data_IF_768569816977
#
_entry.id   IF_768569816977
#
_cell.length_a   1.000
_cell.length_b   1.000
_cell.length_c   1.000
_cell.angle_alpha   90.00
_cell.angle_beta   90.00
_cell.angle_gamma   90.00
#
_symmetry.space_group_name_H-M   'P 1'
#
loop_
_entity.id
_entity.type
_entity.pdbx_description
1 polymer ?
#
# COMPACT_ATOMS: atom_id res chain seq x y z
N UNK A 1 -22.24 10.50 -19.80
CA UNK A 1 -21.11 10.40 -18.39
C UNK A 1 -21.52 8.50 -18.30
N UNK A 2 -20.37 7.86 -18.42
CA UNK A 2 -20.08 6.95 -17.99
C UNK A 2 -19.93 6.29 -16.37
N UNK A 3 -20.40 5.50 -16.18
CA UNK A 3 -19.99 5.07 -14.77
C UNK A 3 -19.45 3.78 -14.37
N UNK A 4 -18.59 3.51 -14.00
CA UNK A 4 -17.92 2.27 -13.52
C UNK A 4 -18.10 2.36 -12.03
N UNK A 5 -18.44 0.99 -11.14
CA UNK A 5 -18.75 1.07 -10.17
C UNK A 5 -16.74 -0.19 -9.84
N UNK A 6 -16.21 0.13 -8.98
CA UNK A 6 -14.66 -0.74 -8.68
C UNK A 6 -15.20 -0.57 -7.25
N UNK A 7 -14.86 -2.19 -7.04
CA UNK A 7 -14.89 -3.14 -5.68
C UNK A 7 -13.62 -3.18 -5.36
N UNK A 8 -13.32 -2.27 -4.35
CA UNK A 8 -12.14 -3.05 -2.82
C UNK A 8 -12.66 -2.56 -1.80
N UNK A 9 -12.48 -3.53 -0.88
CA UNK A 9 -12.65 -3.34 0.66
C UNK A 9 -11.80 -3.30 1.13
N UNK A 10 -10.41 -3.77 1.14
CA UNK A 10 -9.14 -4.18 1.78
C UNK A 10 -9.06 -4.80 1.23
N UNK A 11 -7.17 -5.41 1.38
CA UNK A 11 -6.57 -4.32 2.50
C UNK A 11 -6.07 -2.74 2.44
N UNK A 12 -5.65 -2.24 3.14
CA UNK A 12 -5.76 -0.81 3.07
C UNK A 12 -4.46 -0.24 1.90
N UNK A 13 -3.39 -0.86 2.08
CA UNK A 13 -2.53 -1.11 0.88
C UNK A 13 -2.98 -1.06 -0.63
N UNK A 14 -3.90 -2.49 -0.57
CA UNK A 14 -4.24 -2.84 -1.92
C UNK A 14 -5.51 -1.51 -2.49
N UNK A 15 -6.27 -0.99 -1.66
CA UNK A 15 -7.01 0.15 -1.53
C UNK A 15 -6.24 1.43 -2.20
N UNK A 16 -4.91 1.34 -1.74
CA UNK A 16 -4.21 2.53 -1.91
C UNK A 16 -3.84 2.45 -3.43
N UNK A 17 -3.12 1.18 -3.73
CA UNK A 17 -2.76 0.19 -4.92
C UNK A 17 -4.21 0.79 -6.20
N UNK A 18 -5.47 0.59 -5.76
CA UNK A 18 -6.43 1.31 -7.12
C UNK A 18 -6.15 2.61 -7.69
N UNK A 19 -5.68 3.32 -7.01
CA UNK A 19 -5.37 5.09 -7.09
C UNK A 19 -4.94 4.97 -8.63
N UNK A 20 -3.89 4.64 -8.82
CA UNK A 20 -3.45 4.79 -10.05
C UNK A 20 -4.03 3.73 -11.56
N UNK A 21 -4.43 2.40 -11.65
CA UNK A 21 -5.63 2.17 -12.17
C UNK A 21 -6.46 3.06 -12.57
N UNK A 22 -7.38 3.89 -11.68
CA UNK A 22 -8.08 4.40 -11.75
C UNK A 22 -8.04 5.82 -12.95
N UNK A 23 -6.70 6.83 -12.13
CA UNK A 23 -6.39 7.93 -12.37
C UNK A 23 -5.59 7.72 -13.82
N UNK A 24 -5.44 6.61 -14.47
CA UNK A 24 -4.90 6.13 -16.13
C UNK A 24 -6.31 6.06 -16.52
N UNK A 25 -6.97 5.33 -16.00
CA UNK A 25 -8.36 5.50 -17.01
C UNK A 25 -9.33 6.38 -17.03
N UNK A 26 -9.21 7.79 -15.84
CA UNK A 26 -9.92 8.71 -16.08
C UNK A 26 -9.16 9.77 -17.40
N UNK A 27 -7.40 9.66 -17.19
CA UNK A 27 -7.05 10.10 -18.14
C UNK A 27 -7.16 10.37 -19.34
N UNK A 28 -7.82 8.76 -19.85
CA UNK A 28 -7.93 8.58 -21.37
C UNK A 28 -9.07 8.54 -21.49
N UNK A 29 -10.29 8.72 -21.02
CA UNK A 29 -11.94 8.29 -21.06
C UNK A 29 -12.05 9.63 -20.08
N UNK A 30 -12.42 10.82 -21.18
CA UNK A 30 -12.88 12.02 -20.50
C UNK A 30 -14.64 12.27 -19.79
N UNK A 31 -15.09 10.96 -20.40
CA UNK A 31 -16.45 10.64 -20.10
C UNK A 31 -17.04 9.97 -19.09
N UNK A 32 -15.55 9.31 -18.36
CA UNK A 32 -15.84 8.26 -16.99
C UNK A 32 -15.81 8.64 -16.24
N UNK A 33 -16.46 8.62 -15.30
CA UNK A 33 -16.85 8.48 -13.35
C UNK A 33 -16.29 7.22 -13.08
N UNK A 34 -15.67 7.50 -11.86
CA UNK A 34 -15.98 6.30 -11.19
C UNK A 34 -16.47 6.17 -9.52
N UNK A 35 -16.93 5.04 -9.49
CA UNK A 35 -17.64 4.98 -7.96
C UNK A 35 -16.56 4.26 -7.47
N UNK A 36 -15.80 4.45 -6.34
CA UNK A 36 -15.14 3.54 -5.99
C UNK A 36 -15.62 3.18 -4.54
N UNK A 37 -15.97 1.82 -4.31
CA UNK A 37 -16.65 1.05 -3.31
C UNK A 37 -16.28 0.23 -2.27
N UNK A 38 -15.84 1.50 -1.39
CA UNK A 38 -14.80 1.07 -0.20
C UNK A 38 -15.17 1.28 0.98
N UNK A 39 -14.41 1.01 2.01
CA UNK A 39 -14.65 0.95 3.81
C UNK A 39 -14.47 3.04 3.80
N UNK A 40 -15.31 3.31 4.71
CA UNK A 40 -14.81 4.55 4.81
C UNK A 40 -13.62 5.42 5.13
N UNK A 41 -12.91 4.70 5.92
CA UNK A 41 -11.36 5.06 6.24
C UNK A 41 -10.23 5.19 5.16
N UNK A 42 -10.89 4.67 4.19
CA UNK A 42 -9.88 4.42 2.86
C UNK A 42 -10.73 5.29 1.83
N UNK A 43 -10.90 6.43 2.13
CA UNK A 43 -11.22 7.53 1.26
C UNK A 43 -10.56 8.61 1.04
N UNK A 44 -9.61 8.77 1.67
CA UNK A 44 -8.56 9.45 2.55
C UNK A 44 -7.33 9.23 0.68
N UNK A 45 -7.52 8.02 0.49
CA UNK A 45 -6.61 8.35 -0.88
C UNK A 45 -7.47 8.71 -2.08
N UNK A 46 -8.51 8.79 -2.00
CA UNK A 46 -9.23 9.22 -3.30
C UNK A 46 -9.82 10.60 -3.17
N UNK A 47 -9.22 11.63 -2.40
CA UNK A 47 -9.36 13.05 -2.28
C UNK A 47 -9.05 13.99 -2.94
N UNK A 48 -9.68 14.91 -3.91
CA UNK A 48 -9.79 16.25 -4.45
C UNK A 48 -9.37 15.11 -6.32
N UNK A 49 -10.10 14.97 -6.69
CA UNK A 49 -10.47 14.00 -8.09
C UNK A 49 -12.17 14.34 -7.81
N UNK A 50 -12.59 15.34 -8.66
CA UNK A 50 -13.97 15.37 -8.59
C UNK A 50 -14.82 14.01 -9.58
N UNK A 51 -13.53 13.65 -10.27
CA UNK A 51 -14.26 12.42 -10.94
C UNK A 51 -14.20 11.11 -10.46
N UNK A 52 -13.71 10.95 -9.09
CA UNK A 52 -14.21 9.73 -8.24
C UNK A 52 -14.86 9.88 -7.11
N UNK A 53 -15.77 9.22 -6.69
CA UNK A 53 -16.56 9.45 -5.79
C UNK A 53 -16.04 8.02 -4.78
N UNK A 54 -16.28 8.42 -3.99
CA UNK A 54 -16.03 7.09 -3.15
C UNK A 54 -17.70 6.91 -2.49
N UNK A 55 -18.12 5.74 -2.35
CA UNK A 55 -19.08 4.95 -1.74
C UNK A 55 -18.97 4.35 -0.66
N UNK A 56 -19.01 4.64 0.55
CA UNK A 56 -18.36 4.31 2.07
C UNK A 56 -19.40 3.07 2.18
N UNK A 57 -18.72 1.94 2.70
CA UNK A 57 -19.58 0.43 2.78
C UNK A 57 -18.93 -0.16 4.40
N UNK A 58 -20.08 0.18 5.11
CA UNK A 58 -19.72 -0.09 6.71
C UNK A 58 -20.49 -1.94 7.03
N UNK A 59 -19.43 -2.76 7.23
CA UNK A 59 -19.77 -4.16 7.25
C UNK A 59 -20.01 -4.71 8.50
N UNK A 60 -20.11 -3.80 9.56
CA UNK A 60 -20.01 -4.06 10.62
C UNK A 60 -21.18 -3.57 10.97
N UNK A 61 -22.52 -2.78 10.23
CA UNK A 61 -23.56 -1.97 10.97
C UNK A 61 -23.94 -2.16 9.40
N UNK A 62 -24.47 -1.00 8.61
CA UNK A 62 -25.36 -1.24 7.56
C UNK A 62 -25.24 -2.18 6.96
N UNK A 63 -24.73 -2.24 6.16
CA UNK A 63 -24.39 -3.42 5.23
C UNK A 63 -23.88 -4.84 5.23
N UNK A 64 -24.60 -4.90 7.01
CA UNK A 64 -23.74 -6.42 7.51
C UNK A 64 -24.78 -7.39 7.24
N UNK A 65 -24.27 -8.70 6.62
CA UNK A 65 -24.58 -10.00 6.48
C UNK A 65 -25.51 -9.87 5.05
N UNK A 66 -26.27 -10.36 4.45
CA UNK A 66 -26.79 -10.84 3.07
C UNK A 66 -28.06 -9.71 2.97
N UNK A 67 -28.72 -9.46 3.84
CA UNK A 67 -29.52 -8.18 4.22
C UNK A 67 -28.73 -6.86 3.56
N UNK A 68 -27.76 -6.54 4.79
CA UNK A 68 -26.76 -5.16 4.31
C UNK A 68 -26.68 -5.52 2.51
N UNK A 69 -25.66 -6.70 2.18
CA UNK A 69 -25.41 -6.35 0.95
C UNK A 69 -26.51 -6.47 0.09
N UNK A 70 -27.46 -6.61 0.28
CA UNK A 70 -29.08 -6.32 -1.02
C UNK A 70 -29.07 -4.79 -0.41
N UNK A 71 -29.18 -4.41 0.57
CA UNK A 71 -28.94 -2.77 0.61
C UNK A 71 -27.98 -2.05 -0.27
N UNK A 72 -26.94 -2.08 0.32
CA UNK A 72 -25.34 -1.78 -0.72
C UNK A 72 -25.52 -2.32 -2.46
N UNK A 73 -26.22 -3.21 -2.43
CA UNK A 73 -26.67 -3.46 -3.90
C UNK A 73 -27.94 -2.28 -4.18
N UNK A 74 -28.64 -1.72 -3.47
CA UNK A 74 -30.09 -0.98 -3.82
C UNK A 74 -28.92 0.72 -4.39
N UNK A 75 -28.03 0.61 -3.22
CA UNK A 75 -27.74 2.11 -2.71
C UNK A 75 -26.67 2.21 -4.43
N UNK A 76 -25.75 1.47 -4.76
CA UNK A 76 -25.02 1.24 -5.82
C UNK A 76 -25.69 1.31 -7.36
N UNK A 77 -27.30 0.79 -7.08
CA UNK A 77 -27.98 1.02 -8.37
C UNK A 77 -28.65 2.14 -8.99
N UNK A 78 -28.51 3.08 -8.17
CA UNK A 78 -28.87 4.89 -8.06
C UNK A 78 -27.71 5.38 -8.99
N UNK A 79 -26.41 5.09 -9.13
CA UNK A 79 -25.58 5.74 -10.02
C UNK A 79 -25.67 5.07 -11.57
N UNK A 80 -26.28 4.30 -11.62
CA UNK A 80 -26.97 3.50 -13.00
C UNK A 80 -25.53 3.47 -13.15
N UNK A 81 -25.11 2.24 -13.14
CA UNK A 81 -23.55 1.99 -13.83
C UNK A 81 -23.79 1.42 -15.06
N UNK A 82 -22.36 1.51 -16.00
CA UNK A 82 -21.98 0.56 -17.03
C UNK A 82 -21.52 -0.30 -16.79
N UNK A 83 -20.23 0.00 -16.06
CA UNK A 83 -19.07 -0.95 -16.10
C UNK A 83 -19.26 -1.57 -14.20
N UNK A 84 -18.94 -2.93 -13.76
CA UNK A 84 -18.68 -3.10 -12.68
C UNK A 84 -17.18 -4.08 -12.45
N UNK A 85 -16.46 -3.48 -12.02
CA UNK A 85 -15.19 -4.09 -11.68
C UNK A 85 -14.62 -4.15 -10.19
N UNK A 86 -14.83 -5.72 -10.30
CA UNK A 86 -14.39 -6.51 -9.50
C UNK A 86 -12.96 -7.04 -8.75
N UNK A 87 -12.11 -5.16 -8.37
CA UNK A 87 -10.84 -5.89 -8.23
C UNK A 87 -10.57 -6.57 -6.30
N UNK A 88 -11.68 -6.49 -6.05
CA UNK A 88 -11.38 -7.31 -4.79
C UNK A 88 -11.48 -8.81 -4.92
N UNK A 89 -12.48 -9.43 -5.96
CA UNK A 89 -13.05 -10.86 -5.49
C UNK A 89 -12.52 -11.73 -4.47
N UNK A 90 -13.52 -11.68 -3.93
CA UNK A 90 -13.83 -11.85 -2.67
C UNK A 90 -15.16 -12.40 -2.41
N UNK A 91 -15.76 -13.34 -1.43
CA UNK A 91 -17.14 -13.79 -1.28
C UNK A 91 -18.22 -12.62 -1.49
N UNK A 92 -17.83 -11.38 -0.56
CA UNK A 92 -18.89 -10.48 -0.24
C UNK A 92 -18.92 -10.10 -2.00
N UNK A 93 -18.06 -9.56 -2.58
CA UNK A 93 -18.23 -8.97 -4.25
C UNK A 93 -18.58 -9.79 -5.16
N UNK A 94 -18.10 -10.90 -5.43
CA UNK A 94 -18.89 -12.51 -5.46
C UNK A 94 -20.46 -12.09 -5.40
N UNK A 95 -21.19 -11.88 -4.10
CA UNK A 95 -22.51 -12.26 -3.76
C UNK A 95 -23.18 -10.72 -4.12
N UNK A 96 -22.74 -9.44 -4.19
CA UNK A 96 -22.95 -8.33 -4.73
C UNK A 96 -23.12 -8.22 -6.22
N UNK A 97 -22.42 -9.38 -7.05
CA UNK A 97 -22.23 -9.22 -8.55
C UNK A 97 -23.64 -10.22 -8.73
N UNK A 98 -24.17 -10.94 -7.95
CA UNK A 98 -25.34 -12.12 -8.41
C UNK A 98 -26.32 -11.01 -8.37
N UNK A 99 -26.45 -10.27 -7.78
CA UNK A 99 -27.57 -8.97 -8.17
C UNK A 99 -27.39 -8.28 -8.82
N UNK A 100 -26.62 -7.90 -9.63
CA UNK A 100 -26.15 -7.26 -11.04
C UNK A 100 -26.26 -7.53 -12.36
N UNK A 101 -27.62 -9.00 -12.30
CA UNK A 101 -27.98 -9.86 -13.43
C UNK A 101 -28.17 -8.69 -14.35
N UNK A 102 -27.40 -9.08 -15.68
CA UNK A 102 -27.35 -8.62 -17.13
C UNK A 102 -26.12 -7.66 -17.49
N UNK A 103 -25.99 -6.99 -15.92
CA UNK A 103 -24.40 -6.36 -16.30
C UNK A 103 -23.40 -7.12 -16.68
N UNK A 104 -22.60 -6.72 -17.10
CA UNK A 104 -21.34 -6.61 -17.56
C UNK A 104 -20.21 -6.21 -16.46
N UNK A 105 -19.68 -7.73 -15.46
CA UNK A 105 -18.76 -7.59 -14.68
C UNK A 105 -17.30 -8.23 -15.09
N UNK A 106 -16.23 -7.13 -14.74
CA UNK A 106 -15.10 -7.56 -14.90
C UNK A 106 -14.40 -7.84 -13.31
N UNK A 107 -13.84 -8.82 -13.52
CA UNK A 107 -13.37 -9.47 -11.97
C UNK A 107 -11.48 -9.63 -12.54
N UNK A 108 -10.94 -9.48 -11.27
CA UNK A 108 -9.57 -9.52 -10.75
C UNK A 108 -8.87 -10.87 -11.21
N UNK A 109 -8.12 -11.27 -12.44
CA UNK A 109 -7.49 -12.57 -12.04
C UNK A 109 -6.17 -12.45 -10.50
N UNK A 110 -6.43 -13.52 -9.89
CA UNK A 110 -4.97 -13.35 -8.20
C UNK A 110 -3.93 -13.88 -9.33
N UNK A 111 -3.81 -14.56 -9.79
CA UNK A 111 -2.51 -15.60 -10.40
C UNK A 111 -2.51 -16.61 -9.20
N UNK A 112 -3.35 -16.96 -8.32
CA UNK A 112 -3.11 -17.54 -7.37
C UNK A 112 -2.26 -18.93 -7.45
N UNK A 113 -2.58 -19.26 -9.16
CA UNK A 113 -1.48 -20.46 -9.32
C UNK A 113 -0.25 -20.49 -9.46
N UNK A 114 0.03 -19.24 -9.77
CA UNK A 114 1.47 -18.82 -10.48
C UNK A 114 1.88 -18.26 -9.15
N UNK A 115 1.53 -18.03 -8.26
CA UNK A 115 1.95 -17.53 -6.94
C UNK A 115 1.72 -18.77 -6.39
N UNK A 116 1.38 -20.24 -5.90
CA UNK A 116 1.49 -21.18 -5.54
C UNK A 116 2.94 -21.96 -5.90
N UNK A 117 3.24 -21.90 -7.12
CA UNK A 117 4.02 -22.61 -7.97
C UNK A 117 5.48 -21.97 -7.46
N UNK A 118 5.77 -20.48 -7.14
CA UNK A 118 6.54 -19.92 -7.35
C UNK A 118 7.18 -20.24 -5.31
N UNK A 119 5.68 -20.04 -4.49
CA UNK A 119 5.94 -20.97 -3.36
C UNK A 119 6.86 -22.28 -2.88
N UNK A 120 6.25 -22.86 -3.71
CA UNK A 120 6.81 -24.49 -3.91
C UNK A 120 8.34 -24.62 -4.88
N UNK A 121 8.64 -23.67 -4.80
CA UNK A 121 9.92 -23.22 -5.94
C UNK A 121 9.74 -23.94 -7.15
N UNK A 122 8.59 -24.34 -7.71
CA UNK A 122 8.23 -24.77 -9.23
C UNK A 122 8.59 -23.80 -10.43
N UNK A 123 8.55 -22.26 -9.80
CA UNK A 123 8.58 -20.94 -11.10
C UNK A 123 9.30 -19.92 -10.11
N UNK A 124 10.26 -19.64 -11.03
CA UNK A 124 10.67 -17.99 -10.96
C UNK A 124 10.50 -17.31 -11.80
N UNK A 125 9.46 -17.14 -12.61
CA UNK A 125 8.65 -15.85 -13.08
C UNK A 125 7.92 -15.41 -12.11
N UNK A 126 8.27 -13.83 -12.17
CA UNK A 126 7.30 -12.94 -11.12
C UNK A 126 6.22 -12.77 -11.64
N UNK A 127 4.98 -12.98 -10.71
CA UNK A 127 3.53 -12.19 -11.05
C UNK A 127 3.58 -10.67 -11.38
N UNK A 128 2.79 -10.29 -12.08
CA UNK A 128 2.69 -9.14 -12.27
C UNK A 128 2.66 -8.10 -11.06
N UNK A 129 2.71 -6.84 -11.30
CA UNK A 129 2.53 -6.31 -10.32
C UNK A 129 1.04 -6.31 -10.10
N UNK A 130 0.64 -5.61 -8.83
CA UNK A 130 -1.09 -5.98 -8.32
C UNK A 130 -1.76 -4.50 -8.93
N UNK A 131 -0.88 -3.47 -8.97
CA UNK A 131 -1.32 -2.10 -9.80
C UNK A 131 -1.37 -2.20 -11.45
N UNK A 132 -0.73 -3.33 -11.82
CA UNK A 132 -1.14 -3.45 -12.90
C UNK A 132 -1.90 -4.76 -13.31
N UNK A 133 -2.19 -5.63 -12.51
CA UNK A 133 -3.30 -6.22 -12.59
C UNK A 133 -4.51 -6.07 -12.29
N UNK A 134 -4.70 -4.27 -11.56
CA UNK A 134 -6.00 -4.00 -11.26
C UNK A 134 -5.88 -3.23 -12.85
N UNK A 135 -4.57 -2.69 -13.67
CA UNK A 135 -4.87 -2.42 -14.65
C UNK A 135 -6.04 -2.97 -15.96
N UNK A 136 -5.35 -4.29 -15.91
CA UNK A 136 -5.76 -5.37 -16.76
C UNK A 136 -7.64 -5.67 -16.58
N UNK A 137 -8.00 -5.07 -15.66
CA UNK A 137 -9.57 -5.33 -15.41
C UNK A 137 -10.22 -4.70 -15.68
N UNK A 138 -9.67 -2.84 -15.69
CA UNK A 138 -10.46 -1.96 -16.71
C UNK A 138 -10.08 -2.16 -18.48
N UNK A 139 -9.21 -2.67 -18.59
CA UNK A 139 -8.47 -3.15 -20.54
C UNK A 139 -9.93 -3.78 -20.63
N UNK A 140 -10.16 -5.09 -20.08
CA UNK A 140 -10.37 -6.19 -20.18
C UNK A 140 -12.11 -5.92 -19.96
N UNK A 141 -12.51 -4.63 -19.69
CA UNK A 141 -14.02 -3.43 -19.92
C UNK A 141 -14.15 -2.77 -21.30
N UNK A 142 -12.91 -2.96 -22.06
CA UNK A 142 -12.87 -1.87 -23.00
C UNK A 142 -12.25 -0.74 -22.31
N UNK A 143 -12.01 -0.38 -21.00
CA UNK A 143 -11.66 1.17 -20.72
C UNK A 143 -10.40 0.81 -21.10
N UNK A 144 -9.96 2.26 -22.01
CA UNK A 144 -8.31 2.60 -22.08
C UNK A 144 -7.79 3.28 -20.82
N UNK A 145 -6.15 2.98 -20.63
CA UNK A 145 -5.46 3.61 -19.64
C UNK A 145 -4.45 3.76 -20.15
N UNK A 146 -4.19 4.77 -19.56
CA UNK A 146 -2.61 5.56 -20.32
C UNK A 146 -1.55 4.64 -19.15
N UNK A 147 0.08 4.69 -20.21
CA UNK A 147 1.03 4.19 -20.07
C UNK A 147 1.46 5.17 -19.18
N UNK A 148 1.21 6.37 -18.85
CA UNK A 148 2.14 7.04 -19.05
C UNK A 148 2.24 7.31 -17.35
N UNK A 149 3.72 7.39 -16.76
CA UNK A 149 4.10 6.86 -15.43
C UNK A 149 4.40 8.40 -14.72
N UNK A 150 3.03 9.07 -14.42
CA UNK A 150 3.29 10.24 -13.40
C UNK A 150 2.43 9.52 -12.15
N UNK A 151 3.70 9.16 -11.70
CA UNK A 151 3.36 8.82 -10.30
C UNK A 151 2.83 9.81 -9.35
N UNK A 152 1.20 9.43 -8.93
CA UNK A 152 0.29 10.69 -8.49
C UNK A 152 0.82 10.92 -7.18
N UNK A 153 1.24 11.95 -7.15
CA UNK A 153 0.90 12.19 -5.34
C UNK A 153 -0.67 12.44 -4.96
N UNK A 154 -1.01 11.74 -3.93
CA UNK A 154 -1.70 11.33 -3.06
C UNK A 154 -2.66 13.16 -3.36
N UNK A 155 -3.59 13.24 -3.58
CA UNK A 155 -4.23 14.91 -3.39
C UNK A 155 -4.94 15.06 -2.44
N UNK A 156 -3.90 15.91 -1.13
CA UNK A 156 -5.03 16.04 -0.09
C UNK A 156 -5.56 17.30 0.14
N UNK A 157 -6.41 17.42 1.13
CA UNK A 157 -6.63 19.16 0.84
C UNK A 157 -6.14 20.13 1.69
N UNK A 158 -6.00 21.45 1.13
CA UNK A 158 -5.35 22.37 1.55
C UNK A 158 -5.44 23.09 3.36
N UNK A 159 -6.43 22.35 3.98
CA UNK A 159 -6.30 22.59 5.32
C UNK A 159 -5.20 21.05 6.00
N UNK A 160 -5.14 20.04 5.30
CA UNK A 160 -4.56 19.45 5.57
C UNK A 160 -2.93 20.25 5.02
N UNK A 161 -2.20 20.40 4.23
CA UNK A 161 -1.36 20.84 3.75
C UNK A 161 -0.91 22.25 4.36
N UNK A 162 -1.74 22.86 4.81
CA UNK A 162 -1.08 23.58 6.06
C UNK A 162 -1.35 23.37 7.52
N UNK A 163 -1.92 22.59 7.48
CA UNK A 163 -1.25 22.22 9.07
C UNK A 163 0.11 21.15 9.05
N UNK A 164 0.11 20.69 7.82
CA UNK A 164 1.95 19.84 7.71
C UNK A 164 2.70 20.78 7.68
N UNK A 165 2.67 22.07 6.99
CA UNK A 165 3.20 23.15 6.86
C UNK A 165 3.42 23.87 7.97
N UNK A 166 2.55 24.32 8.81
CA UNK A 166 2.59 24.79 10.11
C UNK A 166 3.20 23.80 11.62
N UNK A 167 3.44 22.59 10.90
CA UNK A 167 3.94 21.31 12.11
C UNK A 167 5.01 22.20 12.55
N UNK A 168 5.56 21.84 13.92
CA UNK A 168 7.01 22.96 15.15
C UNK A 168 8.33 22.00 14.36
N UNK A 169 8.29 20.87 13.75
CA UNK A 169 9.31 19.45 13.38
C UNK A 169 9.09 20.35 11.74
N UNK A 170 10.61 20.40 11.42
CA UNK A 170 10.73 21.29 9.90
C UNK A 170 11.51 20.30 8.86
N UNK A 171 10.98 20.11 7.56
CA UNK A 171 11.94 19.30 6.45
C UNK A 171 13.34 19.47 7.02
N UNK A 172 14.49 19.08 6.64
CA UNK A 172 14.03 17.39 5.89
C UNK A 172 13.86 16.64 7.02
N UNK A 173 13.08 15.53 6.12
CA UNK A 173 12.59 14.64 6.83
C UNK A 173 12.75 12.98 6.00
N UNK A 174 12.86 12.12 6.97
CA UNK A 174 12.93 10.39 6.65
C UNK A 174 11.99 9.97 7.75
N UNK A 175 11.20 9.09 6.96
CA UNK A 175 10.23 8.17 7.35
C UNK A 175 11.14 7.09 7.29
N UNK A 176 10.35 6.31 8.83
CA UNK A 176 10.64 4.71 9.06
C UNK A 176 9.19 3.96 9.55
N UNK A 177 8.63 3.56 8.78
CA UNK A 177 7.61 2.56 9.08
C UNK A 177 7.90 1.18 9.46
N UNK A 178 8.27 0.45 10.76
CA UNK A 178 9.05 -0.80 11.52
C UNK A 178 7.65 -1.72 11.41
N UNK A 179 6.68 -1.37 11.51
CA UNK A 179 5.52 -2.73 11.88
C UNK A 179 4.51 -3.03 10.64
N UNK A 180 4.55 -4.26 10.74
CA UNK A 180 3.37 -5.16 9.41
C UNK A 180 2.44 -5.76 10.23
N UNK A 181 1.39 -6.38 9.65
CA UNK A 181 0.54 -6.73 10.27
C UNK A 181 0.71 -8.35 10.25
N UNK A 182 2.16 -9.05 9.79
CA UNK A 182 2.56 -9.89 10.28
C UNK A 182 4.09 -10.61 10.55
N UNK A 183 4.42 -10.84 11.70
CA UNK A 183 5.42 -11.25 12.23
C UNK A 183 6.84 -11.62 11.39
N UNK A 184 6.28 -12.42 9.99
CA UNK A 184 7.38 -12.54 8.84
C UNK A 184 7.56 -11.40 8.00
N UNK A 185 7.28 -10.43 8.19
CA UNK A 185 6.99 -9.01 7.37
C UNK A 185 7.69 -7.74 8.50
N UNK A 186 7.98 -8.09 9.46
CA UNK A 186 8.39 -7.38 10.54
C UNK A 186 10.08 -6.95 10.84
N UNK A 187 10.79 -6.14 10.59
CA UNK A 187 12.36 -6.45 10.79
C UNK A 187 12.49 -6.52 11.86
N UNK A 188 13.43 -7.50 12.89
CA UNK A 188 13.30 -7.60 14.26
C UNK A 188 13.74 -6.03 14.81
N UNK A 189 12.66 -5.80 16.22
CA UNK A 189 12.80 -4.27 16.54
C UNK A 189 13.61 -4.10 17.07
N UNK A 190 14.78 -5.04 17.38
CA UNK A 190 16.36 -4.81 18.00
C UNK A 190 17.09 -4.20 17.09
N UNK A 191 16.95 -4.62 15.89
CA UNK A 191 17.84 -4.03 14.85
C UNK A 191 17.53 -2.82 14.72
N UNK A 192 15.93 -2.39 14.68
CA UNK A 192 15.89 -0.73 14.51
C UNK A 192 16.41 0.03 15.25
N UNK A 193 15.91 -0.58 16.62
CA UNK A 193 16.83 0.38 17.83
C UNK A 193 18.44 0.37 17.57
N UNK A 194 18.83 -0.58 17.55
CA UNK A 194 20.75 -0.46 16.64
C UNK A 194 20.56 0.68 15.33
N UNK A 195 19.93 0.70 14.27
CA UNK A 195 20.01 1.44 12.61
C UNK A 195 19.62 2.57 13.49
N UNK A 196 18.38 3.07 13.84
CA UNK A 196 17.93 4.23 14.29
C UNK A 196 19.29 5.95 14.62
N UNK A 197 19.98 5.02 15.60
CA UNK A 197 21.14 6.15 16.11
C UNK A 197 22.16 6.19 14.80
N UNK A 198 22.61 4.98 14.03
CA UNK A 198 22.97 5.37 12.77
C UNK A 198 23.06 5.82 11.99
N UNK A 199 21.64 5.44 11.30
CA UNK A 199 21.09 6.65 10.28
C UNK A 199 20.90 8.60 10.86
N UNK A 200 20.72 8.16 12.08
CA UNK A 200 20.78 9.38 12.55
C UNK A 200 22.20 10.38 12.26
N UNK A 201 22.77 9.70 12.90
CA UNK A 201 24.01 10.16 12.45
C UNK A 201 25.16 10.45 11.18
N UNK A 202 24.37 8.99 10.41
CA UNK A 202 24.72 9.02 9.28
C UNK A 202 23.61 10.84 8.23
N UNK A 203 23.27 11.29 8.91
CA UNK A 203 22.55 12.14 8.12
C UNK A 203 21.93 13.31 9.42
N UNK A 204 22.37 14.17 9.76
CA UNK A 204 23.31 14.84 10.83
C UNK A 204 21.69 15.99 10.83
N UNK A 205 21.39 16.19 9.57
CA UNK A 205 20.13 17.67 9.13
C UNK A 205 18.78 17.18 9.07
N UNK A 206 18.58 15.49 9.36
CA UNK A 206 17.32 15.52 8.86
C UNK A 206 16.55 15.21 10.18
N UNK A 207 15.15 15.13 10.41
CA UNK A 207 14.58 14.99 11.55
C UNK A 207 13.67 13.04 10.92
N UNK A 208 13.95 12.25 11.69
CA UNK A 208 13.13 10.83 11.31
C UNK A 208 12.15 10.45 12.27
N UNK A 209 11.06 10.84 11.19
CA UNK A 209 9.99 10.43 11.60
C UNK A 209 9.44 9.09 11.27
N UNK A 210 9.04 8.87 13.03
CA UNK A 210 8.68 7.10 13.29
C UNK A 210 6.87 6.62 12.91
N UNK A 211 6.64 6.15 12.12
CA UNK A 211 5.25 5.95 11.67
C UNK A 211 4.48 4.26 11.91
N UNK A 212 3.41 4.31 12.70
CA UNK A 212 3.09 3.55 13.05
C UNK A 212 1.42 3.46 13.31
N UNK A 213 0.81 2.51 13.93
CA UNK A 213 -0.64 2.63 14.59
C UNK A 213 -1.02 1.99 15.69
N UNK A 214 -1.99 3.04 16.56
CA UNK A 214 -2.38 2.19 17.63
C UNK A 214 -1.22 2.10 18.89
N UNK A 215 -1.79 2.05 20.03
CA UNK A 215 -1.29 2.13 21.70
C UNK A 215 0.03 0.92 21.00
N UNK A 216 0.02 -0.30 20.85
CA UNK A 216 1.14 -1.25 21.30
C UNK A 216 2.18 -0.26 20.14
N UNK A 217 2.05 -0.19 18.57
CA UNK A 217 2.93 0.21 18.05
C UNK A 217 3.50 1.69 18.70
N UNK A 218 2.77 2.49 19.15
CA UNK A 218 3.13 3.71 20.08
C UNK A 218 4.02 3.39 20.60
N UNK A 219 3.76 2.78 21.90
CA UNK A 219 4.50 1.97 23.20
C UNK A 219 6.08 1.57 22.84
N UNK A 220 6.34 0.66 21.32
CA UNK A 220 7.23 0.30 21.15
C UNK A 220 8.13 1.51 20.76
N UNK A 221 7.37 2.35 19.85
CA UNK A 221 8.21 3.58 18.85
C UNK A 221 8.94 4.83 19.82
N UNK A 222 7.95 5.03 21.18
CA UNK A 222 8.72 5.75 21.67
C UNK A 222 9.86 5.54 22.46
N UNK A 223 10.32 4.12 22.54
CA UNK A 223 11.70 3.69 22.79
C UNK A 223 12.45 4.28 22.11
N UNK A 224 12.43 4.65 20.87
CA UNK A 224 13.47 5.16 19.63
C UNK A 224 13.81 6.39 19.86
N UNK A 225 12.68 6.89 20.79
CA UNK A 225 12.37 8.67 20.56
C UNK A 225 13.65 9.28 20.99
N UNK A 226 14.58 10.17 20.59
CA UNK A 226 15.10 10.81 21.18
C UNK A 226 15.29 12.43 20.37
N UNK A 227 16.42 12.93 20.66
CA UNK A 227 16.91 14.58 19.97
C UNK A 227 16.78 14.05 17.94
N UNK A 228 15.79 15.13 17.41
CA UNK A 228 15.72 14.47 16.22
C UNK A 228 14.47 13.39 15.53
N UNK A 229 14.18 12.57 16.88
CA UNK A 229 13.33 11.86 16.13
C UNK A 229 12.07 11.59 17.10
N UNK A 230 11.23 11.37 16.16
CA UNK A 230 10.15 11.93 16.26
C UNK A 230 8.82 10.81 16.23
N UNK A 231 7.94 10.13 17.45
CA UNK A 231 6.79 8.98 17.46
C UNK A 231 5.98 10.67 16.75
N UNK A 232 5.07 9.70 15.11
CA UNK A 232 4.04 10.52 14.52
C UNK A 232 3.08 9.57 15.18
N UNK A 233 2.74 8.59 15.93
CA UNK A 233 1.63 7.53 16.20
C UNK A 233 0.69 8.51 16.91
N UNK A 234 -0.33 8.64 16.26
CA UNK A 234 -2.07 9.34 16.60
C UNK A 234 -2.03 10.93 16.31
N UNK A 235 -0.83 11.47 15.68
CA UNK A 235 -0.86 12.81 15.95
C UNK A 235 -1.63 13.20 14.57
N UNK A 236 -1.20 12.55 13.87
CA UNK A 236 -1.89 12.42 12.31
C UNK A 236 -3.17 12.09 11.97
N UNK A 237 -4.03 12.27 11.04
CA UNK A 237 -5.06 11.59 10.17
C UNK A 237 -3.97 10.68 9.45
N UNK A 238 -5.29 9.72 8.30
CA UNK A 238 -4.70 9.18 7.48
C UNK A 238 -4.38 9.90 6.43
N UNK A 239 -5.07 11.05 5.75
CA UNK A 239 -4.94 12.12 4.90
C UNK A 239 -3.53 12.72 5.01
N UNK A 240 -3.49 13.12 6.16
CA UNK A 240 -2.15 13.83 6.71
C UNK A 240 -1.24 12.99 6.80
N UNK A 241 -1.13 11.81 7.14
CA UNK A 241 0.47 11.11 7.23
C UNK A 241 0.59 10.97 5.61
N UNK A 242 -0.55 10.73 4.84
CA UNK A 242 -0.09 10.60 3.19
C UNK A 242 0.53 12.01 2.89
N UNK A 243 0.22 12.90 3.14
CA UNK A 243 0.79 14.41 3.14
C UNK A 243 2.02 14.57 3.66
N UNK A 244 2.66 14.58 4.55
CA UNK A 244 3.45 13.97 5.64
C UNK A 244 4.26 13.15 4.81
N UNK A 245 4.05 11.90 4.38
CA UNK A 245 4.91 11.25 3.80
C UNK A 245 5.56 11.58 2.26
N UNK A 246 4.65 12.68 1.40
CA UNK A 246 5.28 13.04 0.12
C UNK A 246 6.13 14.06 0.56
N UNK A 247 6.19 14.74 1.92
CA UNK A 247 7.31 15.58 1.91
C UNK A 247 8.41 14.88 2.85
N UNK A 248 8.59 13.54 2.82
CA UNK A 248 10.21 12.11 3.10
C UNK A 248 10.72 13.01 2.02
N UNK A 249 11.66 12.81 2.14
CA UNK A 249 13.30 12.75 1.05
C UNK A 249 13.23 10.92 0.90
N UNK A 250 13.09 10.30 2.12
CA UNK A 250 13.08 9.29 1.34
C UNK A 250 11.72 8.26 2.99
N UNK A 251 11.30 6.82 2.33
CA UNK A 251 11.14 5.78 3.60
C UNK A 251 11.43 4.75 3.75
N UNK A 252 11.70 4.32 4.98
CA UNK A 252 12.07 2.95 5.38
C UNK A 252 11.05 2.12 5.64
N UNK A 253 10.82 1.17 4.85
CA UNK A 253 9.54 0.39 5.45
C UNK A 253 9.85 -1.35 5.01
N UNK A 254 8.89 -1.98 5.58
CA UNK A 254 8.63 -3.46 5.21
C UNK A 254 7.80 -3.61 4.23
N UNK A 255 7.47 -4.95 3.42
CA UNK A 255 6.23 -5.15 2.92
C UNK A 255 4.86 -4.17 3.50
N UNK A 256 4.93 -3.69 3.62
CA UNK A 256 3.65 -2.82 4.13
C UNK A 256 2.22 -1.86 3.33
N UNK A 257 1.86 -1.25 3.85
CA UNK A 257 0.97 -0.23 3.18
C UNK A 257 1.52 0.61 3.05
N UNK A 258 2.39 0.99 4.17
CA UNK A 258 3.35 2.64 4.09
C UNK A 258 4.45 2.64 2.87
N UNK A 259 5.15 1.46 2.56
CA UNK A 259 5.71 0.70 1.26
C UNK A 259 5.00 1.44 -0.04
N UNK A 260 3.03 1.05 0.14
CA UNK A 260 2.71 1.24 -1.34
C UNK A 260 2.18 2.89 -1.17
N UNK A 261 2.09 3.47 0.39
CA UNK A 261 1.80 4.84 0.39
C UNK A 261 2.94 5.78 -0.09
N UNK A 262 4.25 5.59 0.23
CA UNK A 262 5.45 6.22 -0.23
C UNK A 262 5.81 6.33 -1.56
N UNK A 263 5.31 5.28 -2.33
CA UNK A 263 5.61 5.08 -3.44
C UNK A 263 4.33 5.77 -4.85
N UNK A 264 3.55 5.58 -3.98
CA UNK A 264 2.16 6.47 -4.47
C UNK A 264 2.12 8.07 -4.23
N UNK A 265 3.17 8.18 -2.96
CA UNK A 265 3.46 9.93 -2.81
C UNK A 265 4.92 10.12 -3.62
N UNK A 266 5.14 9.53 -4.19
CA UNK A 266 6.77 10.10 -5.39
C UNK A 266 7.54 9.91 -4.43
N UNK A 267 7.42 9.45 -2.96
CA UNK A 267 8.46 9.56 -1.77
C UNK A 267 9.66 7.89 -2.54
N UNK A 268 11.07 8.19 -2.07
CA UNK A 268 11.58 6.87 -2.39
C UNK A 268 11.48 6.15 -1.28
N UNK A 269 11.36 4.91 -1.88
CA UNK A 269 11.10 3.85 -0.40
C UNK A 269 11.82 2.82 -0.45
N UNK A 270 13.01 2.88 0.53
CA UNK A 270 14.03 1.84 0.65
C UNK A 270 13.14 0.41 1.49
N UNK A 271 12.82 -0.33 0.77
CA UNK A 271 11.89 -1.63 1.39
C UNK A 271 12.80 -2.83 1.67
N UNK A 272 12.04 -3.78 3.52
CA UNK A 272 12.95 -4.64 4.19
C UNK A 272 12.16 -5.65 3.71
N UNK A 273 12.40 -6.74 3.13
CA UNK A 273 11.63 -7.82 2.91
C UNK A 273 12.04 -8.90 3.45
N UNK A 274 11.49 -9.87 4.34
CA UNK A 274 11.43 -10.71 5.15
C UNK A 274 10.48 -12.46 4.70
N UNK A 275 10.00 -12.99 5.27
CA UNK A 275 9.23 -14.22 4.50
C UNK A 275 7.81 -14.08 3.64
N UNK A 276 7.94 -12.82 2.76
CA UNK A 276 7.14 -12.38 1.36
C UNK A 276 8.42 -12.09 0.61
N UNK A 277 8.21 -12.37 -0.77
CA UNK A 277 8.98 -11.50 -1.73
C UNK A 277 8.28 -10.98 -3.15
N UNK A 278 8.84 -10.02 -3.50
CA UNK A 278 8.12 -9.37 -4.49
C UNK A 278 8.07 -10.01 -5.88
N UNK A 279 8.29 -10.80 -6.11
CA UNK A 279 8.18 -11.89 -7.00
C UNK A 279 6.07 -12.44 -7.03
N UNK A 280 5.63 -12.20 -5.80
CA UNK A 280 4.30 -12.38 -5.76
C UNK A 280 3.51 -11.20 -6.59
N UNK A 281 4.07 -10.11 -7.00
CA UNK A 281 3.32 -9.22 -7.56
C UNK A 281 3.01 -7.71 -6.43
N UNK A 282 4.05 -8.02 -5.79
CA UNK A 282 3.84 -6.88 -4.85
C UNK A 282 5.08 -6.07 -5.02
N UNK A 283 5.51 -4.79 -4.94
CA UNK A 283 6.84 -4.43 -4.24
C UNK A 283 7.02 -2.90 -4.66
N UNK A 284 8.18 -1.88 -4.05
CA UNK A 284 8.26 -0.57 -4.37
C UNK A 284 7.93 -0.46 -6.06
N UNK A 285 6.51 0.41 -6.04
CA UNK A 285 6.37 0.58 -7.59
C UNK A 285 6.85 1.82 -8.54
N UNK A 286 7.60 1.23 -9.44
CA UNK A 286 8.40 1.78 -10.68
C UNK A 286 9.76 2.27 -9.69
N UNK A 287 10.06 1.53 -8.36
CA UNK A 287 11.30 2.14 -8.01
C UNK A 287 12.02 0.54 -7.67
N UNK A 288 13.72 0.24 -7.63
CA UNK A 288 14.41 -0.38 -7.40
C UNK A 288 15.16 -1.01 -6.23
N UNK A 289 14.16 -0.36 -5.02
CA UNK A 289 15.28 -0.23 -3.76
C UNK A 289 14.63 -0.93 -2.54
N UNK A 290 14.59 -2.33 -2.95
CA UNK A 290 14.77 -3.50 -2.19
C UNK A 290 15.77 -3.96 -1.40
N UNK A 291 15.38 -4.14 -0.37
CA UNK A 291 16.29 -5.12 0.48
C UNK A 291 15.98 -5.98 1.23
N UNK A 292 16.64 -7.06 0.61
CA UNK A 292 15.98 -8.65 0.49
C UNK A 292 17.09 -9.80 0.48
N UNK A 293 17.11 -11.05 1.12
CA UNK A 293 18.16 -11.59 1.06
C UNK A 293 17.94 -12.42 -0.35
N UNK A 294 19.41 -12.85 -1.02
CA UNK A 294 18.98 -13.58 -2.15
C UNK A 294 17.90 -15.08 -2.13
N UNK A 295 17.28 -15.34 -3.24
CA UNK A 295 16.59 -17.02 -3.59
C UNK A 295 17.50 -18.11 -3.44
N UNK A 296 18.73 -17.61 -3.96
CA UNK A 296 20.18 -18.38 -4.33
C UNK A 296 20.51 -18.91 -2.64
N UNK A 297 20.54 -17.74 -1.94
CA UNK A 297 21.42 -17.54 -0.48
C UNK A 297 19.57 -18.59 0.26
N UNK A 298 18.58 -17.90 0.36
CA UNK A 298 17.26 -18.80 1.08
C UNK A 298 16.09 -18.98 0.37
N UNK A 299 16.21 -20.28 -0.26
CA UNK A 299 15.41 -21.11 -0.76
C UNK A 299 14.10 -21.44 -0.33
N UNK A 300 14.13 -21.18 1.29
CA UNK A 300 12.86 -21.28 1.72
C UNK A 300 11.91 -19.81 1.45
N UNK A 301 12.47 -19.41 0.77
CA UNK A 301 11.60 -17.56 0.25
C UNK A 301 10.72 -17.91 -0.87
N UNK A 302 9.64 -17.51 -1.00
CA UNK A 302 8.76 -16.84 0.05
C UNK A 302 8.02 -18.26 0.51
N UNK A 303 7.39 -17.93 2.36
CA UNK A 303 6.67 -19.18 2.66
C UNK A 303 5.27 -18.37 2.32
N UNK A 304 4.83 -17.49 2.01
CA UNK A 304 3.41 -17.31 1.56
C UNK A 304 3.18 -15.92 0.93
N UNK A 305 2.40 -15.57 0.26
CA UNK A 305 2.01 -14.37 -0.56
C UNK A 305 1.63 -13.18 0.62
N UNK A 306 1.06 -13.41 1.45
CA UNK A 306 1.00 -12.25 2.44
C UNK A 306 1.69 -12.29 3.56
N UNK A 307 2.64 -13.41 4.14
CA UNK A 307 3.57 -13.45 5.16
C UNK A 307 2.76 -14.06 6.49
N UNK A 308 0.93 -14.36 6.11
CA UNK A 308 0.47 -14.81 7.29
C UNK A 308 1.03 -16.49 7.81
N UNK A 309 1.77 -17.11 7.11
CA UNK A 309 2.42 -18.44 7.31
C UNK A 309 4.10 -18.13 8.06
N UNK A 310 3.93 -19.04 8.64
CA UNK A 310 5.08 -19.06 9.94
C UNK A 310 6.10 -19.34 9.37
N UNK A 311 7.54 -19.04 9.23
CA UNK A 311 8.61 -19.23 8.77
C UNK A 311 8.74 -20.86 8.74
N UNK A 312 9.07 -21.12 7.32
CA UNK A 312 9.23 -22.58 7.35
C UNK A 312 10.56 -23.29 7.96
N UNK A 313 11.43 -22.29 8.20
CA UNK A 313 12.81 -22.45 9.01
C UNK A 313 12.78 -22.53 10.52
N UNK A 314 11.95 -21.83 11.20
CA UNK A 314 11.19 -21.13 12.53
C UNK A 314 12.50 -20.25 12.71
N UNK A 315 13.83 -19.55 11.92
CA UNK A 315 14.55 -19.04 12.64
C UNK A 315 14.45 -17.03 11.79
N UNK A 316 13.63 -17.01 11.10
CA UNK A 316 12.89 -16.27 10.69
C UNK A 316 14.02 -15.13 9.55
N UNK A 317 15.80 -16.35 9.03
CA UNK A 317 16.82 -16.03 8.71
C UNK A 317 16.84 -15.17 7.74
N UNK A 318 15.99 -14.96 6.64
CA UNK A 318 15.52 -13.32 5.38
C UNK A 318 15.16 -12.29 6.49
N UNK A 319 15.16 -12.11 7.87
CA UNK A 319 15.18 -10.35 7.82
C UNK A 319 16.39 -10.52 9.43
N UNK A 320 16.90 -11.68 9.80
CA UNK A 320 18.02 -11.71 10.89
C UNK A 320 19.42 -11.23 10.03
N UNK A 321 19.20 -11.85 8.60
CA UNK A 321 20.73 -11.96 8.25
C UNK A 321 20.60 -10.48 7.41
N UNK A 322 19.55 -9.42 7.45
CA UNK A 322 19.42 -8.55 6.97
C UNK A 322 20.45 -7.68 8.14
N UNK A 323 21.59 -6.97 8.17
CA UNK A 323 22.12 -5.80 9.22
C UNK A 323 21.72 -4.52 8.97
N UNK A 324 21.96 -3.72 10.43
CA UNK A 324 21.49 -2.41 10.00
C UNK A 324 22.55 -1.92 9.25
N UNK A 325 23.78 -2.44 9.35
CA UNK A 325 24.90 -1.47 8.57
C UNK A 325 24.93 -1.81 6.63
N UNK A 326 23.94 -2.72 6.76
CA UNK A 326 23.91 -3.43 4.86
C UNK A 326 22.90 -2.43 4.70
N UNK A 327 21.53 -2.22 5.72
CA UNK A 327 20.64 -1.52 5.02
C UNK A 327 21.22 -0.06 5.22
N UNK A 328 21.90 0.41 5.97
CA UNK A 328 22.45 1.72 5.74
C UNK A 328 23.19 1.62 4.80
N UNK A 329 24.02 1.33 4.44
CA UNK A 329 25.36 0.99 3.25
C UNK A 329 24.10 1.19 1.93
N UNK A 330 23.11 0.37 1.63
CA UNK A 330 22.27 0.87 0.51
C UNK A 330 21.81 1.82 0.84
N UNK A 331 21.70 2.12 1.55
CA UNK A 331 20.78 3.93 1.65
C UNK A 331 21.85 4.84 0.97
N UNK A 332 23.06 4.65 1.64
CA UNK A 332 23.89 5.63 1.26
C UNK A 332 24.70 5.70 -0.42
N UNK A 333 24.80 4.30 -0.74
CA UNK A 333 24.90 4.23 -2.21
C UNK A 333 23.40 5.17 -2.75
N UNK A 334 22.66 5.06 -2.53
CA UNK A 334 21.30 5.28 -2.94
C UNK A 334 20.81 6.90 -3.43
N UNK A 335 21.08 7.30 -2.00
CA UNK A 335 20.84 8.91 -1.63
C UNK A 335 21.81 9.69 -0.65
N UNK A 336 22.92 10.64 -1.60
CA UNK A 336 23.63 11.66 -1.61
C UNK A 336 22.92 12.63 -0.75
N UNK A 337 22.96 13.12 0.20
CA UNK A 337 22.52 14.54 0.80
C UNK A 337 23.12 15.33 -0.53
N UNK A 338 21.99 16.43 -1.03
CA UNK A 338 22.73 17.83 -1.82
C UNK A 338 23.81 18.34 -1.14
#
# INVERSE_FOLDING_TARGET
MKTALVFRFSAMGDVALTLLPIKWALKENPDLRVIMVTRPKFSAFFQNEERIKVHECHFESKHKGPFGLYRLYKELTEYQPDYILDLHQNLRTFALKTYFLGKKCYTLDKHRKEKKDIIKGKSSTPVKHVTEQYRDVFTSAGISTAREIALPAFTTTEATQQKIKNWEIQPPYIGIAPFAQHKGKIWPFEKYLDFVPKLKNAYPKYNILLLGGGKREKELLDQMVSERVYNTVGLFSLEEELELISKLDFLISGDTSNLHFGCLSGTKVYSIWGATHSMLGFGPLYQNTKIEISRAELTCRPCSVFGKEPCKRGDYACLEQISPEKVLNIIKENFQTP
#
